data_IF_222114951740
#
_entry.id   IF_222114951740
#
_cell.length_a   1.000
_cell.length_b   1.000
_cell.length_c   1.000
_cell.angle_alpha   90.00
_cell.angle_beta   90.00
_cell.angle_gamma   90.00
#
_symmetry.space_group_name_H-M   'P 1'
#
loop_
_entity.id
_entity.type
_entity.pdbx_description
1 polymer ?
#
# COMPACT_ATOMS: atom_id res chain seq x y z
N UNK A 1 11.69 15.21 -10.35
CA UNK A 1 10.40 16.38 -10.93
C UNK A 1 9.54 16.32 -10.28
N UNK A 2 8.91 16.64 -9.03
CA UNK A 2 8.13 17.31 -8.09
C UNK A 2 6.80 16.57 -8.87
N UNK A 3 6.22 17.08 -9.91
CA UNK A 3 5.36 16.33 -10.27
C UNK A 3 4.81 15.18 -10.58
N UNK A 4 5.90 14.53 -10.57
CA UNK A 4 5.60 12.53 -11.30
C UNK A 4 5.42 12.14 -9.91
N UNK A 5 5.95 12.23 -9.16
CA UNK A 5 6.10 11.99 -7.53
C UNK A 5 4.44 11.84 -7.12
N UNK A 6 3.71 13.40 -6.82
CA UNK A 6 2.97 13.64 -6.31
C UNK A 6 1.46 12.65 -7.51
N UNK A 7 1.85 12.71 -8.50
CA UNK A 7 0.70 12.00 -9.49
C UNK A 7 1.00 10.49 -9.03
N UNK A 8 2.23 9.76 -8.77
CA UNK A 8 1.75 8.68 -8.58
C UNK A 8 1.60 8.23 -7.03
N UNK A 9 1.77 9.29 -6.29
CA UNK A 9 1.06 9.23 -4.88
C UNK A 9 -0.23 9.43 -4.61
N UNK A 10 -0.77 10.48 -5.60
CA UNK A 10 -2.49 10.40 -5.61
C UNK A 10 -2.78 9.24 -6.51
N UNK A 11 -2.10 8.72 -7.71
CA UNK A 11 -2.84 7.55 -7.94
C UNK A 11 -2.56 6.21 -6.94
N UNK A 12 -1.81 6.15 -6.55
CA UNK A 12 -1.96 5.12 -5.33
C UNK A 12 -3.08 5.16 -4.58
N UNK A 13 -3.35 6.50 -3.94
CA UNK A 13 -4.32 6.77 -3.35
C UNK A 13 -5.66 6.39 -3.50
N UNK A 14 -5.74 7.09 -4.82
CA UNK A 14 -7.04 6.54 -5.49
C UNK A 14 -7.20 5.09 -6.26
N UNK A 15 -6.52 4.32 -6.33
CA UNK A 15 -6.09 2.93 -6.34
C UNK A 15 -6.66 2.30 -5.14
N UNK A 16 -6.35 2.66 -3.87
CA UNK A 16 -6.46 2.07 -2.53
C UNK A 16 -7.66 1.98 -2.35
N UNK A 17 -8.51 2.71 -2.58
CA UNK A 17 -9.62 3.79 -1.79
C UNK A 17 -10.63 3.14 -3.24
N UNK A 18 -10.23 2.66 -4.18
CA UNK A 18 -11.49 2.19 -5.42
C UNK A 18 -11.57 0.61 -4.51
N UNK A 19 -11.05 0.22 -3.85
CA UNK A 19 -11.04 -1.57 -3.53
C UNK A 19 -11.09 -2.53 -4.90
N UNK A 20 -10.60 -2.21 -5.73
CA UNK A 20 -10.67 -2.85 -6.89
C UNK A 20 -9.32 -3.66 -7.00
N UNK A 21 -9.37 -5.45 -6.60
CA UNK A 21 -8.05 -5.81 -6.41
C UNK A 21 -7.52 -5.98 -7.78
N UNK A 22 -8.07 -5.30 -9.24
CA UNK A 22 -7.49 -5.36 -10.17
C UNK A 22 -5.95 -4.29 -10.60
N UNK A 23 -6.27 -3.45 -8.86
CA UNK A 23 -5.13 -2.47 -8.68
C UNK A 23 -4.34 -3.27 -8.04
N UNK A 24 -3.71 -4.11 -7.94
CA UNK A 24 -2.96 -4.85 -7.06
C UNK A 24 -0.91 -5.12 -7.41
N UNK A 25 -1.32 -5.63 -8.88
CA UNK A 25 0.01 -5.67 -9.31
C UNK A 25 0.62 -4.91 -9.89
N UNK A 26 -0.22 -3.45 -9.88
CA UNK A 26 0.19 -1.91 -10.63
C UNK A 26 1.17 -1.31 -8.99
N UNK A 27 0.38 -1.38 -7.94
CA UNK A 27 0.95 -0.94 -6.47
C UNK A 27 1.95 -2.17 -6.09
N UNK A 28 2.26 -3.29 -6.51
CA UNK A 28 3.44 -4.40 -5.88
C UNK A 28 3.99 -3.53 -7.43
N UNK A 29 4.44 -3.34 -7.60
CA UNK A 29 5.68 -2.92 -8.76
C UNK A 29 5.83 -1.08 -8.50
N UNK A 30 4.80 -0.28 -7.43
CA UNK A 30 4.94 0.71 -7.54
C UNK A 30 5.85 0.60 -5.73
N UNK A 31 5.92 -0.86 -5.46
CA UNK A 31 7.15 -0.92 -4.08
C UNK A 31 8.35 -0.67 -4.52
N UNK A 32 8.77 -0.88 -5.88
CA UNK A 32 9.78 -0.82 -5.86
C UNK A 32 10.57 0.83 -6.87
N UNK A 33 9.65 1.90 -6.49
CA UNK A 33 9.78 3.30 -7.15
C UNK A 33 11.05 3.78 -6.43
N UNK A 34 11.58 4.60 -7.26
CA UNK A 34 12.88 5.31 -6.66
C UNK A 34 12.14 6.53 -5.29
N UNK A 35 11.33 6.74 -5.40
CA UNK A 35 10.81 7.87 -4.53
C UNK A 35 10.06 6.79 -3.45
N UNK A 36 10.50 7.21 -2.05
CA UNK A 36 10.16 6.97 -1.07
C UNK A 36 8.71 7.06 -0.78
N UNK A 37 8.20 8.12 -1.22
CA UNK A 37 7.28 8.57 -0.73
C UNK A 37 5.78 7.59 -1.81
N UNK A 38 5.92 7.13 -2.71
CA UNK A 38 5.81 6.37 -3.88
C UNK A 38 5.38 5.06 -3.68
N UNK A 39 6.40 4.56 -2.74
CA UNK A 39 6.73 3.24 -2.21
C UNK A 39 5.80 3.41 -0.98
N UNK A 40 6.04 4.24 0.01
CA UNK A 40 5.28 3.92 1.28
C UNK A 40 3.04 4.31 0.86
N UNK A 41 3.18 4.95 -0.16
CA UNK A 41 1.60 5.00 -0.49
C UNK A 41 1.12 4.19 -1.31
N UNK A 42 1.69 2.91 -1.75
CA UNK A 42 2.19 1.81 -2.26
C UNK A 42 1.33 1.06 -1.52
N UNK A 43 2.39 1.20 -0.64
CA UNK A 43 2.02 0.00 0.81
C UNK A 43 0.84 0.39 1.64
N UNK A 44 0.93 1.45 1.46
CA UNK A 44 -0.74 2.03 2.28
C UNK A 44 -1.49 1.67 1.51
N UNK A 45 -1.50 1.84 0.21
CA UNK A 45 -3.06 1.51 -1.21
C UNK A 45 -3.52 -0.21 -0.46
N UNK A 46 -2.12 -1.00 -0.45
CA UNK A 46 -2.16 -2.62 -0.55
C UNK A 46 -2.61 -3.06 0.67
N UNK A 47 -2.61 -2.20 1.45
CA UNK A 47 -3.01 -2.40 3.30
C UNK A 47 -4.93 -2.16 3.06
N UNK A 48 -5.17 -0.80 2.38
CA UNK A 48 -6.26 -0.59 2.04
C UNK A 48 -6.74 -1.34 1.02
N UNK A 49 -6.36 -2.05 0.35
CA UNK A 49 -7.25 -2.73 -0.90
C UNK A 49 -7.79 -4.38 -0.28
N UNK A 50 -6.62 -4.58 0.75
CA UNK A 50 -6.76 -5.98 1.08
C UNK A 50 -6.41 -7.25 0.22
N UNK A 51 -6.37 -8.54 0.66
CA UNK A 51 -6.69 -10.00 0.28
C UNK A 51 -5.12 -10.38 0.37
N UNK A 52 -5.18 -11.55 0.28
CA UNK A 52 -4.10 -12.39 0.40
C UNK A 52 -2.89 -11.87 -0.98
N UNK A 53 -3.14 -11.66 -1.78
CA UNK A 53 -2.21 -11.08 -3.05
C UNK A 53 -1.48 -9.81 -2.29
N UNK A 54 -1.76 -8.96 -1.50
CA UNK A 54 -1.79 -7.37 -0.74
C UNK A 54 -0.87 -7.59 0.14
N UNK A 55 -1.50 -9.19 1.32
CA UNK A 55 -0.39 -9.51 1.97
C UNK A 55 0.76 -10.02 1.64
N UNK A 56 0.64 -10.69 0.66
CA UNK A 56 1.64 -11.39 0.31
C UNK A 56 2.87 -10.73 -0.16
N UNK A 57 2.17 -9.32 -0.86
CA UNK A 57 3.25 -8.69 -1.52
C UNK A 57 4.29 -7.14 -0.38
N UNK A 58 3.41 -7.02 0.50
CA UNK A 58 3.84 -6.85 1.91
C UNK A 58 4.80 -7.15 2.38
N UNK A 59 4.59 -8.64 2.56
CA UNK A 59 5.63 -9.31 3.42
C UNK A 59 7.08 -9.68 2.71
N UNK A 60 6.67 -9.64 2.03
CA UNK A 60 7.98 -9.60 0.80
C UNK A 60 9.06 -8.96 0.81
N UNK A 61 8.25 -7.50 1.38
CA UNK A 61 9.13 -5.97 1.52
C UNK A 61 9.11 -5.66 3.00
N UNK A 62 8.87 -6.47 3.89
CA UNK A 62 8.60 -6.11 5.41
C UNK A 62 10.27 -5.97 6.01
N UNK A 63 10.73 -4.40 6.48
CA UNK A 63 11.49 -4.37 7.09
C UNK A 63 13.05 -3.92 5.99
N UNK A 64 12.50 -4.55 4.55
CA UNK A 64 13.66 -4.40 3.72
C UNK A 64 13.40 -2.53 3.12
N UNK A 65 12.67 -1.94 3.09
CA UNK A 65 13.28 -0.55 2.46
C UNK A 65 14.07 0.36 3.07
N UNK A 66 15.09 0.80 2.65
CA UNK A 66 15.73 2.12 3.28
C UNK A 66 15.36 2.79 4.13
N UNK A 67 14.45 3.00 3.63
CA UNK A 67 13.06 4.42 4.47
C UNK A 67 12.76 3.92 5.31
N UNK A 68 12.45 4.74 6.58
CA UNK A 68 12.21 4.23 7.55
C UNK A 68 10.92 4.11 7.95
N UNK A 69 10.24 5.78 7.12
CA UNK A 69 8.55 6.01 7.18
C UNK A 69 8.11 5.35 6.09
N UNK A 70 8.97 4.55 5.14
CA UNK A 70 8.22 3.01 4.35
C UNK A 70 8.26 1.90 5.16
N UNK A 71 9.24 1.43 5.86
CA UNK A 71 9.26 0.61 6.69
C UNK A 71 7.85 0.68 7.53
N UNK A 72 7.52 1.60 8.22
CA UNK A 72 6.59 1.76 9.34
C UNK A 72 5.27 1.95 8.40
N UNK A 73 5.31 1.97 7.41
CA UNK A 73 4.17 2.51 5.71
C UNK A 73 3.60 0.69 5.64
N UNK A 74 4.55 0.25 5.59
CA UNK A 74 4.78 -1.64 5.27
C UNK A 74 4.04 -2.30 6.54
N UNK A 75 4.75 -2.19 7.35
CA UNK A 75 4.12 -2.45 9.20
C UNK A 75 2.84 -2.31 9.49
N UNK A 76 2.34 -1.50 9.53
CA UNK A 76 1.30 -0.54 9.31
C UNK A 76 -0.10 -1.45 8.36
N UNK A 77 0.14 -1.32 7.14
CA UNK A 77 -0.06 -2.07 6.31
C UNK A 77 -0.54 -3.56 6.62
N UNK A 78 0.26 -4.53 6.88
CA UNK A 78 0.28 -5.46 7.53
C UNK A 78 -0.93 -5.92 8.55
N UNK A 79 -0.61 -5.09 9.76
CA UNK A 79 -1.00 -4.90 10.82
C UNK A 79 -2.53 -4.83 10.45
N UNK A 80 -2.76 -3.61 9.48
CA UNK A 80 -4.72 -3.57 9.12
C UNK A 80 -5.20 -4.75 8.73
N UNK A 81 -4.29 -5.42 7.82
CA UNK A 81 -4.74 -6.68 7.22
C UNK A 81 -4.93 -8.13 8.36
N UNK A 82 -3.87 -7.78 9.04
CA UNK A 82 -4.28 -8.93 10.47
C UNK A 82 -5.35 -8.81 11.26
N UNK A 83 -5.45 -7.46 11.27
CA UNK A 83 -6.91 -6.90 11.91
C UNK A 83 -8.57 -7.31 11.46
N UNK A 84 -8.99 -8.11 12.09
CA UNK A 84 -10.49 -8.63 11.80
C UNK A 84 -11.31 -7.79 11.39
N UNK A 85 -11.89 -7.54 10.17
CA UNK A 85 -12.37 -6.51 9.60
C UNK A 85 -13.81 -6.53 10.46
N UNK A 86 -13.91 -5.82 11.63
CA UNK A 86 -14.85 -5.63 12.34
C UNK A 86 -15.60 -5.02 11.25
N UNK A 87 -16.88 -5.57 10.70
CA UNK A 87 -17.79 -4.93 9.65
C UNK A 87 -18.87 -3.58 10.56
N UNK A 88 -18.45 -2.40 10.29
CA UNK A 88 -19.48 -1.34 10.66
C UNK A 88 -20.89 -2.05 10.63
N UNK A 89 -21.68 -2.04 11.60
CA UNK A 89 -23.25 -2.35 11.58
C UNK A 89 -23.69 -1.65 10.69
N UNK A 90 -24.03 -2.32 9.50
CA UNK A 90 -24.92 -1.71 8.26
C UNK A 90 -26.33 -0.56 9.04
N UNK A 91 -26.36 0.69 9.27
CA UNK A 91 -27.54 1.39 9.59
C UNK A 91 -28.30 1.03 8.42
#
# INVERSE_FOLDING_TARGET
RAKRRGLLRNAAVALGNSGNPAAVPALVAALDDPEPLVRGHAAWALGALGGAGARTALERVRGRDPDALVRAEVTAALERLGMPQIAAPSA
#
